data_IF_795877132979
#
_entry.id   IF_795877132979
#
_cell.length_a   1.000
_cell.length_b   1.000
_cell.length_c   1.000
_cell.angle_alpha   90.00
_cell.angle_beta   90.00
_cell.angle_gamma   90.00
#
_symmetry.space_group_name_H-M   'P 1'
#
loop_
_entity.id
_entity.type
_entity.pdbx_description
1 polymer ?
#
# COMPACT_ATOMS: atom_id res chain seq x y z
N UNK A 1 23.65 46.22 58.41
CA UNK A 1 23.77 44.97 57.86
C UNK A 1 22.73 44.12 56.89
N UNK A 2 23.09 44.54 55.46
CA UNK A 2 22.41 43.45 54.77
C UNK A 2 23.26 44.05 53.51
N UNK A 3 24.02 42.84 53.56
CA UNK A 3 24.77 42.20 52.41
C UNK A 3 25.09 40.74 52.40
N UNK A 4 24.68 39.99 53.43
CA UNK A 4 24.77 38.70 52.76
C UNK A 4 23.28 37.86 52.37
N UNK A 5 22.33 38.48 52.41
CA UNK A 5 21.06 37.78 51.72
C UNK A 5 20.95 37.84 50.23
N UNK A 6 21.82 38.70 49.22
CA UNK A 6 22.17 38.72 48.04
C UNK A 6 22.97 37.62 47.01
N UNK A 7 23.77 37.35 47.91
CA UNK A 7 24.84 36.63 47.83
C UNK A 7 24.34 34.82 47.56
N UNK A 8 23.93 34.74 48.96
CA UNK A 8 23.07 33.11 48.92
C UNK A 8 21.87 33.24 47.90
N UNK A 9 20.87 34.17 47.73
CA UNK A 9 19.86 34.14 46.47
C UNK A 9 20.88 34.20 45.06
N UNK A 10 22.07 34.67 44.92
CA UNK A 10 22.48 34.19 43.79
C UNK A 10 23.20 33.31 43.39
N UNK A 11 24.20 32.67 44.53
CA UNK A 11 24.67 31.08 44.31
C UNK A 11 23.44 30.03 44.11
N UNK A 12 22.06 30.76 44.81
CA UNK A 12 21.09 29.23 44.36
C UNK A 12 20.70 29.56 43.00
N UNK A 13 20.22 30.94 42.34
CA UNK A 13 19.69 31.02 40.87
C UNK A 13 20.80 30.57 40.03
N UNK A 14 21.86 30.32 40.35
CA UNK A 14 23.33 30.09 39.35
C UNK A 14 23.30 28.32 39.97
N UNK A 15 23.12 27.69 40.35
CA UNK A 15 23.43 26.35 40.60
C UNK A 15 21.77 25.84 40.36
N UNK A 16 20.68 26.43 40.20
CA UNK A 16 19.48 26.04 39.19
C UNK A 16 19.58 26.51 37.87
N UNK A 17 20.23 27.60 37.82
CA UNK A 17 20.35 27.31 36.07
C UNK A 17 21.74 26.45 35.19
N UNK A 18 22.65 26.27 36.51
CA UNK A 18 23.58 25.11 36.01
C UNK A 18 23.06 24.04 36.08
N UNK A 19 22.53 23.23 36.88
CA UNK A 19 21.41 22.06 36.89
C UNK A 19 20.65 21.89 35.68
N UNK A 20 19.65 22.87 35.33
CA UNK A 20 18.91 23.29 34.20
C UNK A 20 20.00 22.91 33.04
N UNK A 21 21.10 24.03 32.89
CA UNK A 21 21.79 23.43 31.65
C UNK A 21 22.06 21.98 31.48
N UNK A 22 22.89 21.34 33.11
CA UNK A 22 23.21 19.72 32.71
C UNK A 22 22.17 18.90 32.37
N UNK A 23 20.98 19.00 32.91
CA UNK A 23 19.83 18.20 32.58
C UNK A 23 19.16 18.25 31.11
N UNK A 24 19.69 19.31 30.60
CA UNK A 24 19.22 19.99 29.01
C UNK A 24 20.44 19.36 28.40
N UNK A 25 21.58 19.12 28.78
CA UNK A 25 22.45 18.32 27.77
C UNK A 25 22.71 17.22 27.79
N UNK A 26 21.71 16.44 29.45
CA UNK A 26 21.71 14.86 29.06
C UNK A 26 20.26 14.50 27.98
N UNK A 27 19.48 15.09 27.73
CA UNK A 27 17.84 15.10 27.71
C UNK A 27 18.72 15.10 25.93
N UNK A 28 19.72 16.08 25.28
CA UNK A 28 19.72 16.49 23.77
C UNK A 28 20.92 15.10 23.48
N UNK A 29 21.94 14.70 24.88
CA UNK A 29 23.00 13.24 24.57
C UNK A 29 21.97 12.18 23.97
N UNK A 30 21.04 12.20 25.11
CA UNK A 30 20.13 10.83 24.85
C UNK A 30 18.94 10.87 23.50
N UNK A 31 18.58 12.36 23.03
CA UNK A 31 17.53 12.64 21.99
C UNK A 31 18.83 11.95 20.75
N UNK A 32 19.85 12.32 20.78
CA UNK A 32 21.09 12.11 19.33
C UNK A 32 21.33 10.92 20.20
N UNK A 33 21.36 10.06 20.75
CA UNK A 33 21.65 8.84 21.22
C UNK A 33 20.18 7.54 20.63
N UNK A 34 19.21 8.40 21.01
CA UNK A 34 17.93 7.47 20.40
C UNK A 34 17.65 7.44 18.77
N UNK A 35 18.19 8.76 18.16
CA UNK A 35 17.68 9.07 16.73
C UNK A 35 19.10 8.20 16.14
N UNK A 36 20.75 8.33 16.15
CA UNK A 36 21.29 7.09 15.92
C UNK A 36 20.73 5.62 16.10
N UNK A 37 20.52 5.22 17.20
CA UNK A 37 19.68 4.13 16.75
C UNK A 37 18.66 3.57 15.98
N UNK A 38 17.77 4.73 16.05
CA UNK A 38 16.86 4.67 15.26
C UNK A 38 17.20 4.65 13.71
N UNK A 39 18.39 5.33 13.11
CA UNK A 39 18.90 5.59 11.73
C UNK A 39 19.53 4.35 11.67
N UNK A 40 20.37 3.99 12.64
CA UNK A 40 21.14 2.72 12.65
C UNK A 40 19.77 1.51 12.24
N UNK A 41 18.86 1.03 12.58
CA UNK A 41 17.72 0.13 13.07
C UNK A 41 17.28 0.34 11.23
N UNK A 42 17.30 1.44 10.87
CA UNK A 42 16.22 2.03 9.55
C UNK A 42 17.31 1.49 8.36
N UNK A 43 18.96 2.01 8.55
CA UNK A 43 19.59 1.35 7.99
C UNK A 43 19.87 0.17 7.78
N UNK A 44 19.81 -0.83 8.33
CA UNK A 44 19.94 -2.55 8.77
C UNK A 44 18.47 -2.81 8.12
N UNK A 45 17.36 -2.04 8.56
CA UNK A 45 16.37 -2.66 7.33
C UNK A 45 16.22 -2.35 6.12
N UNK A 46 16.83 -1.48 5.31
CA UNK A 46 16.89 -0.85 3.90
C UNK A 46 18.31 -1.92 3.54
N UNK A 47 19.14 -2.06 3.94
CA UNK A 47 20.39 -3.28 3.93
C UNK A 47 19.44 -4.38 3.45
N UNK A 48 18.48 -4.98 4.51
CA UNK A 48 17.70 -6.34 4.69
C UNK A 48 16.81 -6.42 3.56
N UNK A 49 16.26 -5.17 2.71
CA UNK A 49 15.20 -4.64 1.90
C UNK A 49 16.19 -5.35 0.90
N UNK A 50 17.10 -4.95 0.52
CA UNK A 50 18.47 -4.40 -1.18
C UNK A 50 18.59 -5.77 -1.01
N UNK A 51 19.27 -7.06 -0.14
CA UNK A 51 19.81 -7.94 0.19
C UNK A 51 18.54 -9.27 -0.32
N UNK A 52 17.30 -9.14 0.00
CA UNK A 52 15.92 -9.49 -0.51
C UNK A 52 15.46 -9.38 -1.77
N UNK A 53 15.58 -8.05 -1.84
CA UNK A 53 15.40 -7.85 -3.36
C UNK A 53 16.29 -8.64 -4.68
N UNK A 54 17.53 -8.55 -3.86
CA UNK A 54 18.78 -9.03 -5.06
C UNK A 54 18.22 -10.67 -5.03
N UNK A 55 18.05 -11.32 -3.47
CA UNK A 55 18.06 -13.02 -3.61
C UNK A 55 16.96 -13.13 -4.57
N UNK A 56 15.52 -12.42 -4.44
CA UNK A 56 14.38 -12.67 -4.89
C UNK A 56 14.64 -12.57 -6.71
N UNK A 57 15.67 -11.39 -7.43
CA UNK A 57 15.86 -11.42 -8.53
C UNK A 57 17.22 -12.63 -9.08
N UNK A 58 17.68 -13.41 -7.83
CA UNK A 58 18.37 -14.24 -8.36
C UNK A 58 17.61 -15.74 -8.29
N UNK A 59 16.46 -15.69 -7.33
CA UNK A 59 15.70 -16.73 -7.20
C UNK A 59 14.83 -17.20 -8.80
N UNK A 60 14.22 -15.90 -9.12
CA UNK A 60 13.57 -15.72 -10.77
C UNK A 60 14.62 -15.82 -11.66
N UNK A 61 16.21 -15.59 -11.46
CA UNK A 61 17.29 -15.67 -13.07
C UNK A 61 16.79 -15.11 -13.92
N UNK A 62 17.87 -15.15 -14.96
CA UNK A 62 18.02 -13.70 -15.81
C UNK A 62 16.40 -13.75 -16.80
N UNK A 63 15.97 -12.87 -17.09
CA UNK A 63 14.94 -13.04 -18.37
C UNK A 63 15.16 -14.12 -19.04
N UNK A 64 13.99 -15.14 -19.34
CA UNK A 64 14.44 -16.25 -20.85
C UNK A 64 14.19 -15.50 -22.52
N UNK A 65 15.32 -16.16 -22.98
CA UNK A 65 15.20 -14.95 -24.09
C UNK A 65 13.66 -14.70 -25.12
N UNK A 66 13.31 -13.74 -25.81
CA UNK A 66 11.95 -13.67 -26.15
C UNK A 66 12.38 -13.28 -27.79
N UNK A 67 11.42 -14.22 -28.92
CA UNK A 67 11.26 -14.19 -29.90
C UNK A 67 9.89 -13.00 -30.06
N UNK A 68 10.41 -12.06 -30.89
CA UNK A 68 9.09 -11.48 -31.33
C UNK A 68 8.28 -11.59 -31.84
N UNK A 69 7.13 -11.66 -31.12
CA UNK A 69 5.75 -12.73 -32.30
C UNK A 69 4.90 -11.77 -33.56
N UNK A 70 4.24 -12.18 -34.12
CA UNK A 70 3.34 -11.72 -35.24
C UNK A 70 2.69 -10.55 -34.69
N UNK A 71 1.98 -10.76 -33.84
CA UNK A 71 0.90 -9.59 -32.64
C UNK A 71 2.12 -8.61 -32.39
N UNK A 72 3.00 -8.53 -31.60
CA UNK A 72 3.90 -7.70 -31.61
C UNK A 72 4.47 -6.58 -32.75
N UNK A 73 4.69 -7.22 -33.82
CA UNK A 73 4.95 -6.38 -34.88
C UNK A 73 3.48 -5.89 -35.68
N UNK A 74 2.49 -6.48 -35.00
CA UNK A 74 1.13 -6.29 -35.80
C UNK A 74 0.84 -4.65 -35.61
N UNK A 75 0.58 -3.79 -36.28
CA UNK A 75 -0.27 -2.53 -36.05
C UNK A 75 -1.25 -2.09 -34.79
N UNK A 76 -1.61 -0.95 -34.64
CA UNK A 76 -2.12 -0.83 -33.72
C UNK A 76 -3.81 -0.88 -34.63
N UNK A 77 -3.81 -0.54 -35.42
CA UNK A 77 -5.47 -0.30 -36.18
C UNK A 77 -5.78 -1.34 -36.62
N UNK A 78 -4.96 -2.35 -37.90
CA UNK A 78 -5.02 -3.85 -38.34
C UNK A 78 -4.87 -4.76 -37.55
N UNK A 79 -3.62 -4.41 -36.93
CA UNK A 79 -3.01 -5.70 -36.04
C UNK A 79 -3.80 -6.21 -35.16
N UNK A 80 -4.07 -5.37 -34.15
CA UNK A 80 -4.87 -4.86 -32.64
C UNK A 80 -6.80 -5.29 -32.26
N UNK A 81 -6.67 -4.37 -33.38
CA UNK A 81 -8.20 -4.35 -33.34
C UNK A 81 -9.02 -5.54 -34.17
N UNK A 82 -8.63 -5.57 -35.72
CA UNK A 82 -8.95 -6.65 -36.04
C UNK A 82 -8.34 -7.91 -36.11
N UNK A 83 -6.99 -8.37 -35.35
CA UNK A 83 -6.66 -9.44 -34.99
C UNK A 83 -5.99 -9.65 -36.81
N UNK A 84 -5.66 -8.89 -37.49
CA UNK A 84 -4.94 -9.68 -38.79
C UNK A 84 -3.66 -10.24 -38.74
N UNK A 85 -2.83 -10.21 -37.63
CA UNK A 85 -1.70 -11.26 -37.42
C UNK A 85 -2.89 -12.58 -37.19
N UNK A 86 -3.46 -13.21 -37.44
CA UNK A 86 -4.09 -14.15 -36.40
C UNK A 86 -4.79 -15.31 -38.20
N UNK A 87 -4.99 -14.16 -39.06
CA UNK A 87 -4.80 -14.31 -40.38
C UNK A 87 -4.34 -15.46 -40.99
N UNK A 88 -2.84 -15.49 -40.95
CA UNK A 88 -2.09 -16.84 -41.67
C UNK A 88 -2.62 -17.93 -40.93
N UNK A 89 -2.40 -18.02 -39.38
CA UNK A 89 -2.80 -19.33 -38.60
C UNK A 89 -3.79 -20.14 -39.05
N UNK A 90 -4.66 -19.09 -39.41
CA UNK A 90 -6.46 -19.28 -39.47
C UNK A 90 -6.57 -20.12 -40.60
N UNK A 91 -5.58 -19.33 -41.68
CA UNK A 91 -5.46 -20.35 -43.14
C UNK A 91 -4.53 -21.16 -42.98
N UNK A 92 -4.01 -21.51 -42.69
CA UNK A 92 -3.23 -22.83 -42.43
C UNK A 92 -4.20 -23.75 -41.36
N UNK A 93 -5.05 -23.26 -40.53
CA UNK A 93 -5.75 -24.38 -39.95
C UNK A 93 -6.67 -24.84 -40.65
N UNK A 94 -7.23 -24.01 -41.89
CA UNK A 94 -8.30 -24.60 -42.62
C UNK A 94 -8.22 -25.49 -43.63
N UNK A 95 -6.67 -25.81 -43.52
CA UNK A 95 -5.92 -26.77 -44.52
C UNK A 95 -5.40 -27.86 -44.08
N UNK A 96 -5.69 -28.10 -42.73
CA UNK A 96 -4.85 -28.89 -41.66
C UNK A 96 -3.70 -28.93 -41.31
N UNK A 97 -2.87 -28.30 -41.87
CA UNK A 97 -1.15 -27.46 -41.73
C UNK A 97 -0.79 -27.20 -40.37
N UNK A 98 -1.65 -26.76 -39.22
CA UNK A 98 -1.42 -26.15 -38.34
C UNK A 98 -0.78 -27.40 -37.61
N UNK A 99 0.70 -27.09 -37.01
CA UNK A 99 1.13 -27.96 -36.03
C UNK A 99 2.02 -27.29 -34.81
N UNK A 100 1.42 -27.70 -33.30
CA UNK A 100 1.80 -26.97 -31.90
C UNK A 100 3.12 -26.31 -32.53
N UNK A 101 4.16 -26.62 -33.31
CA UNK A 101 4.95 -25.80 -33.50
C UNK A 101 4.94 -24.41 -33.90
N UNK A 102 4.16 -24.41 -34.71
CA UNK A 102 3.31 -22.89 -35.56
C UNK A 102 2.49 -21.82 -34.70
N UNK A 103 1.84 -22.50 -33.17
CA UNK A 103 1.26 -22.04 -32.35
C UNK A 103 1.99 -20.81 -31.85
N UNK A 104 0.95 -19.38 -32.19
CA UNK A 104 1.77 -18.24 -31.46
C UNK A 104 2.71 -18.41 -29.89
N UNK A 105 3.38 -17.99 -29.92
CA UNK A 105 3.92 -18.26 -28.06
C UNK A 105 3.44 -17.06 -27.43
N UNK A 106 3.32 -16.95 -26.04
CA UNK A 106 2.71 -15.83 -24.78
C UNK A 106 3.75 -14.67 -25.45
N UNK A 107 2.75 -13.56 -25.53
CA UNK A 107 3.72 -12.33 -25.78
C UNK A 107 4.32 -11.69 -24.74
N UNK A 108 5.50 -10.58 -24.73
CA UNK A 108 6.15 -10.85 -23.54
C UNK A 108 5.42 -10.61 -22.63
N UNK A 109 4.65 -10.08 -22.25
CA UNK A 109 3.89 -9.02 -21.07
C UNK A 109 3.33 -9.91 -20.66
N UNK A 110 2.48 -11.05 -21.60
CA UNK A 110 1.96 -12.15 -20.82
C UNK A 110 2.68 -13.44 -20.67
N UNK A 111 3.96 -13.55 -20.51
CA UNK A 111 4.98 -14.66 -20.11
C UNK A 111 4.65 -14.75 -18.40
N UNK A 112 4.23 -15.93 -18.05
CA UNK A 112 4.34 -16.56 -16.74
C UNK A 112 5.73 -15.46 -15.84
N UNK A 113 6.79 -16.03 -16.61
CA UNK A 113 7.72 -15.14 -16.13
C UNK A 113 7.91 -13.72 -15.56
N UNK A 114 7.45 -12.97 -16.83
CA UNK A 114 7.13 -11.34 -16.32
C UNK A 114 6.19 -10.80 -15.35
N UNK A 115 4.86 -11.49 -15.52
CA UNK A 115 3.86 -11.59 -14.88
C UNK A 115 4.29 -11.89 -13.24
N UNK A 116 4.47 -13.06 -13.28
CA UNK A 116 5.47 -13.42 -11.92
C UNK A 116 5.86 -12.42 -11.41
N UNK A 117 6.93 -11.84 -11.70
CA UNK A 117 8.04 -11.00 -11.16
C UNK A 117 7.53 -10.10 -10.99
N UNK A 118 6.60 -9.11 -11.74
CA UNK A 118 5.69 -7.66 -11.13
C UNK A 118 5.24 -8.37 -10.32
N UNK A 119 4.45 -9.48 -10.18
CA UNK A 119 3.57 -10.10 -8.66
C UNK A 119 4.33 -9.99 -7.23
N UNK A 120 5.79 -10.84 -7.46
CA UNK A 120 6.40 -11.15 -6.77
C UNK A 120 6.77 -9.70 -6.29
N UNK A 121 7.36 -9.01 -6.62
CA UNK A 121 7.82 -7.43 -6.41
C UNK A 121 6.81 -6.56 -5.30
N UNK A 122 5.92 -6.77 -5.95
CA UNK A 122 4.50 -6.14 -5.08
C UNK A 122 4.34 -6.87 -3.82
N UNK A 123 4.65 -7.85 -3.58
CA UNK A 123 3.87 -8.96 -2.22
C UNK A 123 4.87 -8.34 -1.78
N UNK A 124 6.06 -8.86 -2.22
CA UNK A 124 7.74 -8.54 -1.58
C UNK A 124 7.56 -6.50 -0.77
N UNK A 125 6.79 -6.14 -1.34
CA UNK A 125 6.63 -4.66 -1.13
C UNK A 125 5.77 -4.63 -0.10
N UNK A 126 4.44 -5.32 -0.06
CA UNK A 126 3.89 -5.24 0.69
C UNK A 126 4.06 -6.22 1.92
N UNK A 127 5.30 -6.94 1.81
CA UNK A 127 5.58 -7.94 2.94
C UNK A 127 6.43 -6.79 3.67
N UNK A 128 7.37 -5.95 3.37
CA UNK A 128 8.27 -5.45 3.75
C UNK A 128 7.51 -4.26 4.77
N UNK A 129 6.31 -3.52 4.02
CA UNK A 129 5.43 -2.87 4.86
C UNK A 129 4.69 -3.27 5.65
N UNK A 130 4.50 -4.74 5.99
CA UNK A 130 3.76 -5.14 7.16
C UNK A 130 4.80 -5.27 8.01
N UNK A 131 6.22 -5.69 7.70
CA UNK A 131 7.43 -6.32 8.57
C UNK A 131 8.10 -4.43 9.18
N UNK A 132 7.48 -3.63 8.70
CA UNK A 132 8.73 -2.27 8.83
C UNK A 132 8.76 -1.94 10.14
N UNK A 133 7.90 -2.40 11.41
CA UNK A 133 8.04 -2.41 12.88
C UNK A 133 8.97 -3.06 13.19
N UNK A 134 9.00 -4.05 12.86
CA UNK A 134 10.10 -5.15 13.41
C UNK A 134 11.18 -4.83 13.81
N UNK A 135 11.88 -4.48 12.94
CA UNK A 135 13.13 -3.44 13.07
C UNK A 135 13.19 -2.58 14.64
N UNK A 136 11.91 -1.84 14.88
CA UNK A 136 11.79 -0.78 16.22
C UNK A 136 11.02 -1.55 17.18
N UNK A 137 11.05 -2.89 17.48
CA UNK A 137 10.86 -3.41 18.98
C UNK A 137 11.81 -3.09 19.92
N UNK A 138 11.49 -2.61 20.70
CA UNK A 138 12.58 -2.22 21.91
C UNK A 138 12.46 -0.87 21.81
N UNK A 139 11.81 -0.10 21.24
CA UNK A 139 11.56 1.53 20.99
C UNK A 139 10.67 2.18 21.50
N UNK A 140 10.71 3.43 22.09
CA UNK A 140 10.09 4.17 22.79
C UNK A 140 8.64 4.20 21.82
N UNK A 141 7.65 4.45 22.11
CA UNK A 141 6.46 4.95 21.85
C UNK A 141 5.48 5.88 22.97
N UNK A 142 4.54 6.50 22.08
CA UNK A 142 3.22 6.81 22.69
C UNK A 142 2.17 6.60 22.50
N UNK A 143 0.71 6.60 22.73
CA UNK A 143 -0.49 6.25 22.00
C UNK A 143 -0.77 8.16 21.74
N UNK A 144 -1.07 7.45 20.35
CA UNK A 144 -1.80 8.70 19.07
C UNK A 144 -2.96 9.76 19.93
N UNK A 145 -3.61 9.10 20.69
CA UNK A 145 -4.63 10.34 21.41
C UNK A 145 -4.01 10.84 22.77
N UNK A 146 -2.70 10.33 23.34
CA UNK A 146 -2.10 10.42 25.07
C UNK A 146 -0.49 10.39 25.00
N UNK A 147 0.02 11.80 24.57
CA UNK A 147 0.97 12.42 24.46
C UNK A 147 1.80 12.34 25.67
N UNK A 148 1.11 12.06 26.96
CA UNK A 148 1.72 11.64 28.16
C UNK A 148 2.09 10.69 28.58
N UNK A 149 1.28 9.41 27.37
CA UNK A 149 1.88 8.24 27.42
C UNK A 149 3.41 7.98 27.28
N UNK A 150 4.00 6.82 27.38
CA UNK A 150 5.26 6.62 27.28
C UNK A 150 5.41 4.71 27.48
N UNK A 151 5.88 4.16 26.75
CA UNK A 151 5.93 2.96 26.40
C UNK A 151 6.73 2.22 25.23
N UNK A 152 6.95 1.05 25.84
CA UNK A 152 8.36 0.26 24.58
C UNK A 152 6.95 -0.60 23.81
N UNK A 153 7.62 -0.35 22.51
CA UNK A 153 6.68 -1.56 21.53
C UNK A 153 7.27 -2.94 21.69
N UNK A 154 6.67 -3.81 21.81
CA UNK A 154 7.61 -5.18 22.46
C UNK A 154 6.94 -6.09 20.88
N UNK A 155 5.69 -5.59 20.11
CA UNK A 155 5.34 -6.58 19.17
C UNK A 155 4.52 -6.16 18.38
N UNK A 156 4.27 -6.49 17.03
CA UNK A 156 3.56 -6.01 15.99
C UNK A 156 2.88 -7.13 15.58
N UNK A 157 1.99 -7.37 14.93
CA UNK A 157 1.33 -8.32 13.85
C UNK A 157 -0.07 -8.41 14.27
N UNK A 158 -0.73 -9.60 13.99
CA UNK A 158 -2.37 -10.20 14.01
C UNK A 158 -2.51 -11.16 15.59
N UNK A 159 -3.78 -10.36 16.15
CA UNK A 159 -3.91 -11.13 17.32
C UNK A 159 -5.14 -12.03 16.81
N UNK A 160 -5.14 -13.64 16.67
CA UNK A 160 -5.91 -14.37 15.44
C UNK A 160 -6.93 -14.61 16.25
N UNK A 161 -7.13 -14.82 17.85
CA UNK A 161 -7.71 -14.61 19.31
C UNK A 161 -9.32 -13.83 19.14
N UNK A 162 -8.30 -12.04 19.02
CA UNK A 162 -9.22 -10.79 18.71
C UNK A 162 -10.00 -11.38 17.27
N UNK A 163 -11.37 -11.30 17.50
CA UNK A 163 -12.32 -11.15 16.70
C UNK A 163 -12.46 -10.20 15.29
N UNK A 164 -11.16 -9.87 15.07
CA UNK A 164 -11.01 -8.47 13.90
C UNK A 164 -9.68 -9.07 13.10
N UNK A 165 -10.60 -9.67 12.04
CA UNK A 165 -9.87 -10.66 10.80
C UNK A 165 -9.25 -8.74 10.16
N UNK A 166 -7.89 -9.44 9.69
CA UNK A 166 -7.16 -7.76 8.88
C UNK A 166 -6.76 -7.28 10.09
N UNK A 167 -7.01 -7.00 11.36
CA UNK A 167 -6.17 -5.49 12.19
C UNK A 167 -5.26 -5.97 12.44
N UNK A 168 -4.31 -5.07 12.28
CA UNK A 168 -3.05 -5.27 12.90
C UNK A 168 -2.67 -4.10 13.85
N UNK A 169 -1.84 -5.47 15.40
CA UNK A 169 -1.83 -4.62 16.56
C UNK A 169 -0.41 -4.36 16.71
N UNK A 170 -0.28 -3.67 17.95
CA UNK A 170 1.01 -3.63 18.25
C UNK A 170 0.92 -3.95 20.13
N UNK A 171 1.62 -4.17 20.68
CA UNK A 171 2.14 -4.90 21.84
C UNK A 171 3.33 -3.93 22.50
N UNK A 172 2.63 -2.85 23.34
CA UNK A 172 3.50 -1.94 23.61
C UNK A 172 3.15 -2.11 25.31
N UNK A 173 4.21 -2.48 26.10
CA UNK A 173 4.50 -2.38 27.71
C UNK A 173 4.75 -0.70 27.66
N UNK A 174 4.06 -0.66 28.71
CA UNK A 174 3.61 0.71 29.01
C UNK A 174 4.71 1.19 30.80
N UNK A 175 5.37 2.19 30.71
CA UNK A 175 5.79 2.95 31.74
C UNK A 175 4.72 4.20 32.43
N UNK A 176 4.35 4.69 31.38
CA UNK A 176 3.29 5.50 31.91
C UNK A 176 1.70 4.81 30.69
N UNK A 177 1.07 4.19 31.74
CA UNK A 177 -0.03 3.87 30.17
C UNK A 177 -1.44 4.85 30.17
N UNK A 178 -1.41 5.06 28.83
CA UNK A 178 -2.42 6.03 28.30
C UNK A 178 -3.73 5.90 29.35
N UNK A 179 -3.97 7.49 29.26
CA UNK A 179 -5.35 7.61 30.20
C UNK A 179 -6.12 7.18 29.76
N UNK A 180 -6.91 6.49 28.76
CA UNK A 180 -8.31 6.07 28.25
C UNK A 180 -7.84 4.56 28.89
N UNK A 181 -6.91 3.99 29.17
CA UNK A 181 -6.85 2.47 29.44
C UNK A 181 -7.08 2.22 30.86
N UNK A 182 -6.25 3.78 31.49
CA UNK A 182 -6.96 3.64 33.30
C UNK A 182 -8.21 3.98 33.25
N UNK A 183 -8.82 4.59 33.13
CA UNK A 183 -10.07 4.56 32.42
C UNK A 183 -10.99 3.02 32.88
N UNK A 184 -10.68 3.15 31.46
CA UNK A 184 -11.31 1.53 31.51
C UNK A 184 -11.01 -0.12 32.37
N UNK A 185 -9.76 0.21 33.10
CA UNK A 185 -9.51 -0.44 34.34
C UNK A 185 -10.44 -0.14 35.03
N UNK A 186 -10.40 1.28 35.38
CA UNK A 186 -11.25 1.66 36.94
C UNK A 186 -12.85 1.70 36.80
N UNK A 187 -13.10 1.74 35.21
CA UNK A 187 -14.77 1.21 34.69
C UNK A 187 -15.05 -0.26 35.17
N UNK A 188 -13.90 -1.30 34.87
CA UNK A 188 -14.54 -2.61 34.94
C UNK A 188 -13.58 -3.16 35.97
N UNK A 189 -13.67 -3.36 37.06
CA UNK A 189 -12.84 -4.36 37.99
C UNK A 189 -12.43 -5.85 37.39
N UNK A 190 -13.60 -6.25 36.63
CA UNK A 190 -13.36 -8.00 36.38
C UNK A 190 -12.57 -7.99 35.27
N UNK A 191 -12.38 -6.82 34.32
CA UNK A 191 -11.42 -7.02 33.30
C UNK A 191 -10.65 -5.87 33.21
N UNK A 192 -9.37 -6.39 33.51
CA UNK A 192 -7.86 -5.38 32.88
C UNK A 192 -7.93 -5.44 31.77
N UNK A 193 -7.46 -4.27 31.02
CA UNK A 193 -7.20 -3.86 29.52
C UNK A 193 -5.58 -4.28 29.29
N UNK A 194 -4.71 -4.33 30.77
CA UNK A 194 -3.42 -5.12 31.00
C UNK A 194 -2.80 -6.24 30.86
N UNK A 195 -1.92 -6.31 30.25
CA UNK A 195 -1.41 -8.14 29.92
C UNK A 195 0.03 -8.38 30.11
N UNK A 196 0.24 -9.23 30.17
CA UNK A 196 1.69 -9.80 30.74
C UNK A 196 2.08 -10.32 28.91
N UNK A 197 1.58 -9.99 28.05
CA UNK A 197 1.40 -10.49 26.62
C UNK A 197 0.72 -11.58 26.23
N UNK A 198 0.29 -12.06 27.31
CA UNK A 198 -1.47 -13.11 26.92
C UNK A 198 -2.48 -12.32 26.29
N UNK A 199 -3.19 -12.77 25.29
CA UNK A 199 -4.16 -11.72 24.92
C UNK A 199 -5.59 -12.87 24.33
N UNK A 200 -6.15 -12.48 24.93
CA UNK A 200 -7.96 -13.55 24.80
C UNK A 200 -7.15 -15.23 24.99
N UNK A 201 -5.94 -15.30 25.86
CA UNK A 201 -5.50 -17.14 25.56
C UNK A 201 -4.32 -16.93 25.10
N UNK A 202 -3.82 -16.19 23.78
CA UNK A 202 -2.83 -16.02 22.91
C UNK A 202 -1.35 -15.15 23.25
N UNK A 203 -0.12 -16.26 23.55
CA UNK A 203 0.87 -15.57 23.69
C UNK A 203 1.44 -14.64 22.41
N UNK A 204 1.58 -13.27 22.68
CA UNK A 204 2.27 -13.06 21.72
C UNK A 204 3.48 -12.22 21.42
N UNK A 205 3.89 -12.00 23.04
CA UNK A 205 5.20 -11.23 23.42
C UNK A 205 5.67 -11.37 24.47
N UNK A 206 6.54 -11.29 25.48
CA UNK A 206 7.10 -10.84 27.09
C UNK A 206 7.02 -10.00 27.42
N UNK A 207 6.41 -9.45 28.54
CA UNK A 207 6.83 -8.04 29.37
C UNK A 207 8.53 -8.55 30.04
N UNK A 208 9.27 -7.23 30.28
CA UNK A 208 10.16 -7.51 30.54
C UNK A 208 10.38 -7.75 31.92
N UNK A 209 9.22 -7.41 32.75
CA UNK A 209 9.46 -7.93 34.34
C UNK A 209 8.06 -9.21 34.75
N UNK A 210 7.28 -9.76 33.58
CA UNK A 210 6.54 -10.11 33.27
C UNK A 210 5.07 -10.15 33.91
N UNK A 211 5.16 -8.74 34.38
CA UNK A 211 3.78 -8.45 34.53
C UNK A 211 3.17 -8.01 34.02
N UNK A 212 1.55 -7.26 34.13
CA UNK A 212 0.63 -6.90 33.51
C UNK A 212 0.83 -5.30 33.33
N UNK A 213 1.82 -5.28 32.53
CA UNK A 213 2.01 -3.54 32.36
C UNK A 213 1.66 -3.10 31.00
N UNK A 214 1.58 -4.42 30.09
CA UNK A 214 1.56 -3.75 28.14
C UNK A 214 -0.18 -4.16 27.92
N UNK A 215 -0.08 -3.16 27.03
CA UNK A 215 -1.49 -3.30 25.98
C UNK A 215 -1.48 -3.96 24.55
N UNK A 216 -2.35 -4.27 24.18
CA UNK A 216 -2.47 -4.61 22.55
C UNK A 216 -3.34 -3.47 21.74
N UNK A 217 -2.49 -2.24 21.26
CA UNK A 217 -3.07 -1.37 20.93
C UNK A 217 -3.52 -1.76 19.27
N UNK A 218 -3.67 -0.91 18.56
CA UNK A 218 -4.08 -0.73 17.21
C UNK A 218 -2.46 0.13 17.03
N UNK A 219 -2.22 -0.99 15.23
CA UNK A 219 -0.93 -0.17 15.42
C UNK A 219 -1.36 1.71 14.64
N UNK A 220 -2.38 1.73 14.28
CA UNK A 220 -2.87 3.25 14.12
C UNK A 220 -2.76 4.09 15.20
N UNK A 221 -2.58 3.48 16.06
CA UNK A 221 -2.61 4.67 17.62
C UNK A 221 -1.44 4.89 17.80
N UNK A 222 -0.44 4.24 17.40
CA UNK A 222 0.82 3.87 18.18
C UNK A 222 1.49 5.20 17.17
N UNK A 223 2.73 5.64 18.02
CA UNK A 223 3.39 6.56 17.19
C UNK A 223 4.91 6.41 17.84
N UNK A 224 6.05 6.16 17.33
CA UNK A 224 6.97 5.64 17.57
C UNK A 224 7.98 7.32 17.92
N UNK A 225 8.57 7.24 18.94
CA UNK A 225 9.05 8.85 19.77
C UNK A 225 10.65 8.28 19.88
N UNK A 226 10.80 10.02 19.42
CA UNK A 226 12.26 10.42 20.09
C UNK A 226 12.39 11.58 20.60
N UNK A 227 13.46 11.53 22.00
CA UNK A 227 13.25 13.09 22.67
C UNK A 227 14.10 13.93 22.17
N UNK A 228 13.48 14.23 21.06
CA UNK A 228 14.07 15.29 20.27
C UNK A 228 12.71 16.55 20.10
N UNK A 229 12.84 17.99 20.35
CA UNK A 229 11.70 19.05 20.09
C UNK A 229 11.02 18.70 18.79
N UNK A 230 9.86 18.64 19.09
CA UNK A 230 8.49 18.73 18.21
C UNK A 230 8.64 19.16 16.59
N UNK A 231 9.49 20.49 16.70
CA UNK A 231 9.76 21.40 15.24
C UNK A 231 10.94 20.70 14.66
N UNK A 232 11.12 19.77 15.17
CA UNK A 232 12.82 19.19 14.43
C UNK A 232 12.06 18.00 13.51
N UNK A 233 11.26 17.21 14.83
CA UNK A 233 10.45 16.07 14.07
C UNK A 233 9.50 16.48 12.72
N UNK A 234 8.28 17.37 12.85
CA UNK A 234 7.79 17.81 11.70
C UNK A 234 8.28 18.11 10.21
N UNK A 235 9.83 18.11 10.60
CA UNK A 235 10.84 18.92 9.29
C UNK A 235 11.55 17.59 8.65
N UNK A 236 11.46 16.15 8.78
CA UNK A 236 11.69 15.13 8.71
C UNK A 236 12.78 15.06 9.11
N UNK A 237 13.31 15.22 10.48
CA UNK A 237 14.08 14.83 11.29
C UNK A 237 13.91 13.95 12.02
N UNK A 238 12.91 12.20 11.49
CA UNK A 238 13.09 10.85 12.07
C UNK A 238 13.25 10.04 10.44
N UNK A 239 13.38 8.92 10.37
CA UNK A 239 13.85 7.69 9.78
C UNK A 239 12.11 7.98 9.24
N UNK A 240 12.38 7.76 7.60
CA UNK A 240 10.49 7.62 7.11
C UNK A 240 10.23 6.19 7.24
N UNK A 241 11.26 5.39 7.44
CA UNK A 241 10.45 3.75 7.86
C UNK A 241 10.02 3.91 9.28
N UNK A 242 10.25 4.66 10.29
CA UNK A 242 9.66 4.99 11.63
C UNK A 242 8.66 5.58 11.09
N UNK A 243 7.85 6.48 10.35
CA UNK A 243 6.82 6.84 10.28
C UNK A 243 5.84 6.42 8.92
N UNK A 244 6.26 4.93 8.75
CA UNK A 244 5.60 4.67 7.91
C UNK A 244 5.47 3.44 8.51
N UNK A 245 3.65 3.21 8.91
CA UNK A 245 2.82 2.79 9.60
C UNK A 245 2.38 1.24 9.11
N UNK A 246 2.94 0.01 9.55
CA UNK A 246 2.82 -1.33 9.09
C UNK A 246 1.72 -1.56 8.62
N UNK A 247 1.22 -2.55 7.15
CA UNK A 247 -0.25 -2.57 6.67
C UNK A 247 -0.59 -4.17 6.69
N UNK A 248 -1.79 -4.07 6.41
CA UNK A 248 -2.14 -5.55 6.10
C UNK A 248 -1.53 -5.93 4.59
N UNK A 249 -1.21 -7.54 4.40
CA UNK A 249 -0.86 -7.55 3.10
C UNK A 249 -2.24 -8.21 2.64
N UNK A 250 -2.33 -8.00 1.25
CA UNK A 250 -3.39 -8.41 0.34
C UNK A 250 -3.05 -9.00 -1.04
N UNK A 251 -3.40 -10.22 -0.90
CA UNK A 251 -3.14 -10.74 -2.53
C UNK A 251 -3.81 -10.18 -3.48
N UNK A 252 -5.03 -10.03 -3.21
CA UNK A 252 -6.49 -9.64 -4.48
C UNK A 252 -5.66 -7.61 -4.60
N UNK A 253 -5.31 -7.01 -3.77
CA UNK A 253 -4.91 -6.00 -4.33
C UNK A 253 -3.39 -6.12 -4.72
N UNK A 254 -2.78 -6.94 -4.39
CA UNK A 254 -1.30 -7.22 -5.06
C UNK A 254 -1.52 -7.80 -6.71
N UNK A 255 -2.34 -8.33 -6.87
CA UNK A 255 -2.60 -8.98 -8.41
C UNK A 255 -3.53 -7.47 -9.28
N UNK A 256 -4.24 -7.16 -8.51
CA UNK A 256 -5.05 -5.54 -8.98
C UNK A 256 -3.96 -4.57 -9.19
N UNK A 257 -3.15 -4.38 -7.81
CA UNK A 257 -2.03 -3.22 -8.17
C UNK A 257 -0.57 -3.61 -9.67
N UNK A 258 -0.33 -4.93 -9.64
CA UNK A 258 0.57 -6.01 -10.87
C UNK A 258 -0.37 -5.80 -12.47
N UNK A 259 -1.16 -6.15 -12.15
CA UNK A 259 -1.89 -6.58 -13.02
C UNK A 259 -3.62 -5.40 -13.75
N UNK A 260 -3.80 -4.89 -13.01
CA UNK A 260 -5.14 -4.21 -12.99
C UNK A 260 -5.18 -3.05 -14.16
N UNK A 261 -4.16 -2.70 -14.55
CA UNK A 261 -3.82 -1.65 -15.88
C UNK A 261 -4.94 -2.05 -17.16
N UNK A 262 -4.60 -3.54 -17.11
CA UNK A 262 -5.29 -4.44 -18.39
C UNK A 262 -6.63 -4.98 -17.92
N UNK A 263 -7.10 -5.01 -16.98
CA UNK A 263 -8.88 -4.68 -16.58
C UNK A 263 -9.32 -3.21 -16.55
N UNK A 264 -8.54 -2.11 -16.26
CA UNK A 264 -8.92 -1.07 -16.24
C UNK A 264 -8.97 -0.43 -17.72
N UNK A 265 -8.35 -1.09 -18.72
CA UNK A 265 -8.30 -0.66 -20.48
C UNK A 265 -9.34 -1.50 -20.98
N UNK A 266 -10.35 -2.02 -20.36
CA UNK A 266 -11.39 -3.08 -20.70
C UNK A 266 -12.60 -2.47 -20.04
N UNK A 267 -12.61 -1.29 -19.24
CA UNK A 267 -13.54 -0.37 -18.62
C UNK A 267 -13.94 0.76 -19.57
N UNK A 268 -13.64 1.43 -19.93
CA UNK A 268 -14.35 2.35 -20.76
C UNK A 268 -14.09 1.60 -22.39
N UNK A 269 -13.52 0.86 -22.81
CA UNK A 269 -14.08 -0.19 -23.22
C UNK A 269 -15.76 -0.70 -23.48
N UNK A 270 -15.81 -1.04 -22.82
CA UNK A 270 -17.43 -1.15 -21.96
C UNK A 270 -17.90 -0.52 -21.70
N UNK A 271 -17.92 0.49 -21.22
CA UNK A 271 -18.54 1.90 -21.54
C UNK A 271 -19.13 2.46 -22.88
N UNK A 272 -18.34 2.17 -23.64
CA UNK A 272 -17.95 2.97 -25.26
C UNK A 272 -19.32 2.47 -25.58
N UNK A 273 -19.08 0.57 -25.42
CA UNK A 273 -19.97 0.03 -26.18
C UNK A 273 -21.60 0.11 -25.29
N UNK A 274 -21.39 -0.22 -24.41
CA UNK A 274 -22.88 0.06 -23.89
C UNK A 274 -23.37 1.81 -24.34
N UNK A 275 -22.85 2.46 -24.13
CA UNK A 275 -23.23 3.87 -24.97
C UNK A 275 -23.82 3.88 -26.07
N UNK A 276 -22.83 3.29 -27.28
CA UNK A 276 -22.94 2.74 -28.79
C UNK A 276 -24.22 1.85 -28.76
N UNK A 277 -24.88 1.09 -27.83
CA UNK A 277 -25.94 -0.16 -27.69
C UNK A 277 -26.96 0.85 -27.40
N UNK A 278 -27.36 1.87 -26.27
CA UNK A 278 -28.04 2.78 -25.93
C UNK A 278 -28.23 3.91 -27.31
N UNK A 279 -27.75 4.46 -27.58
CA UNK A 279 -27.47 5.06 -29.15
C UNK A 279 -28.09 4.97 -30.66
N UNK A 280 -28.02 3.35 -30.93
CA UNK A 280 -28.82 2.75 -31.95
C UNK A 280 -30.03 3.14 -32.06
N UNK A 281 -31.08 2.65 -30.97
CA UNK A 281 -32.49 3.08 -30.92
C UNK A 281 -32.90 4.54 -31.22
N UNK A 282 -31.90 5.31 -30.54
CA UNK A 282 -32.41 6.59 -30.24
C UNK A 282 -31.95 7.12 -31.87
N UNK A 283 -31.21 6.60 -32.86
CA UNK A 283 -30.51 7.33 -34.48
C UNK A 283 -31.69 6.32 -34.92
N UNK A 284 -32.14 4.92 -34.61
CA UNK A 284 -33.06 4.96 -35.49
C UNK A 284 -34.45 5.44 -35.22
N UNK A 285 -35.37 5.89 -34.13
CA UNK A 285 -36.41 6.53 -33.92
C UNK A 285 -36.26 7.97 -34.77
N UNK A 286 -35.42 8.48 -34.73
CA UNK A 286 -34.33 10.02 -35.56
C UNK A 286 -34.82 10.03 -37.03
N UNK A 287 -34.39 8.88 -37.18
CA UNK A 287 -34.83 7.79 -38.45
C UNK A 287 -35.83 7.56 -39.08
N UNK A 288 -37.03 7.11 -38.42
CA UNK A 288 -38.62 6.54 -38.17
C UNK A 288 -39.21 8.36 -38.26
N UNK A 289 -38.93 8.92 -37.88
CA UNK A 289 -39.01 10.29 -37.77
C UNK A 289 -38.77 11.65 -39.16
N UNK A 290 -37.58 11.50 -39.62
CA UNK A 290 -37.19 11.83 -40.33
C UNK A 290 -38.27 11.38 -41.89
N UNK A 291 -38.40 9.84 -41.58
CA UNK A 291 -39.19 9.05 -43.26
C UNK A 291 -40.68 9.80 -42.75
N UNK A 292 -41.15 10.45 -42.02
CA UNK A 292 -42.47 10.43 -41.58
C UNK A 292 -42.45 12.03 -42.18
N UNK A 293 -41.45 13.19 -42.08
CA UNK A 293 -41.58 14.24 -42.25
C UNK A 293 -41.75 14.63 -43.76
N UNK A 294 -42.59 16.00 -43.97
CA UNK A 294 -43.34 16.43 -45.33
C UNK A 294 -41.92 16.60 -46.18
N UNK A 295 -40.96 17.29 -45.66
CA UNK A 295 -39.89 17.64 -46.69
C UNK A 295 -38.64 17.34 -46.32
N UNK A 296 -38.12 15.70 -46.44
CA UNK A 296 -37.16 15.41 -45.82
C UNK A 296 -35.43 15.62 -46.44
N UNK A 297 -34.85 16.44 -46.19
CA UNK A 297 -33.44 16.59 -46.27
C UNK A 297 -32.65 15.24 -46.79
N UNK A 298 -32.29 14.94 -47.81
CA UNK A 298 -31.34 14.32 -48.57
C UNK A 298 -30.12 14.28 -47.43
N UNK A 299 -29.53 14.90 -47.54
CA UNK A 299 -28.19 14.82 -46.41
C UNK A 299 -28.30 14.58 -45.29
N UNK A 300 -29.81 14.81 -44.58
CA UNK A 300 -29.91 14.43 -42.80
C UNK A 300 -30.44 12.74 -43.14
N UNK A 301 -30.72 12.58 -44.51
CA UNK A 301 -30.96 11.05 -44.18
C UNK A 301 -29.82 10.28 -44.57
N UNK A 302 -28.12 10.39 -45.24
CA UNK A 302 -27.32 10.09 -45.58
C UNK A 302 -26.38 10.02 -44.04
N UNK A 303 -26.71 11.47 -43.19
CA UNK A 303 -26.26 11.61 -41.62
C UNK A 303 -26.48 10.78 -41.04
N UNK A 304 -27.99 10.24 -41.08
CA UNK A 304 -28.58 9.18 -39.70
C UNK A 304 -27.78 7.93 -40.16
N UNK A 305 -27.99 7.51 -41.64
CA UNK A 305 -26.99 5.73 -42.15
C UNK A 305 -26.10 5.86 -41.70
N UNK A 306 -25.69 7.09 -41.89
CA UNK A 306 -23.57 7.04 -41.31
C UNK A 306 -23.65 6.96 -40.08
N UNK A 307 -24.36 7.82 -39.25
CA UNK A 307 -24.36 7.67 -37.98
C UNK A 307 -24.31 6.20 -37.49
N UNK A 308 -25.35 5.31 -38.16
CA UNK A 308 -25.85 4.55 -37.86
C UNK A 308 -24.56 3.12 -37.92
N UNK A 309 -24.26 3.12 -39.22
CA UNK A 309 -23.40 2.69 -39.53
C UNK A 309 -21.60 2.40 -38.90
N UNK A 310 -21.46 3.66 -38.20
CA UNK A 310 -20.25 4.17 -37.14
C UNK A 310 -20.72 3.63 -36.21
N UNK A 311 -21.77 3.91 -35.46
CA UNK A 311 -21.90 3.44 -34.22
C UNK A 311 -22.02 1.99 -34.09
N UNK A 312 -22.45 1.34 -35.20
CA UNK A 312 -22.94 -0.61 -35.42
C UNK A 312 -21.02 -0.87 -35.72
N UNK A 313 -20.32 -0.17 -36.22
CA UNK A 313 -18.88 -0.55 -36.60
C UNK A 313 -18.19 -0.37 -34.89
N UNK A 314 -18.46 0.59 -34.30
CA UNK A 314 -17.44 0.62 -32.90
C UNK A 314 -18.34 -0.22 -32.08
N UNK A 315 -19.28 -0.26 -31.93
CA UNK A 315 -20.08 -1.13 -31.41
C UNK A 315 -19.04 -3.04 -31.65
N UNK A 316 -19.09 -3.03 -32.88
CA UNK A 316 -18.57 -4.53 -33.03
C UNK A 316 -17.02 -4.65 -32.75
N UNK A 317 -16.12 -3.27 -33.15
CA UNK A 317 -15.04 -2.98 -32.65
C UNK A 317 -14.30 -2.91 -31.32
N UNK A 318 -15.63 -2.79 -30.46
CA UNK A 318 -15.23 -2.82 -28.93
C UNK A 318 -15.96 -3.84 -28.09
N UNK A 319 -16.47 -4.71 -28.85
CA UNK A 319 -17.02 -6.09 -28.07
C UNK A 319 -16.17 -7.20 -28.63
N UNK A 320 -15.02 -7.05 -29.14
CA UNK A 320 -14.01 -7.81 -29.79
C UNK A 320 -12.71 -7.93 -28.76
N UNK A 321 -12.64 -6.96 -27.77
CA UNK A 321 -11.74 -7.54 -26.93
C UNK A 321 -12.05 -7.77 -25.32
N UNK A 322 -12.48 -8.97 -25.47
CA UNK A 322 -12.98 -9.78 -24.06
C UNK A 322 -11.70 -10.81 -24.94
#
# INVERSE_FOLDING_TARGET
MVRGADAEARVALLTLEDGQSEQQRLREKMAAEAMRNLENRAAQLNTQRHRRRQRLNELWGPEPPYKLQAEDDASWLCGQIYYTWIGDLMFRAAREELSEADMPRPTQMSRAYNAGLIVSRVLQQQHFRRHVWDAYIGVAVHHRRDRSSAGELCWVGYAQQKRTPRQLYAGVEWRIPPAHRLKEEAKDASRTPFTNGVVEGEHLFHTVSGNTTATCERVEDIVITCPIPEKKQRHGGMPATTQQRPKHMSVARALFSALGYHVYLLIPLRLLRDACQLAVPVVLQFYIHYLEAAHPSWRDGVLLVLAFSLLTLVQSASGTTN
#
